data_IF_890423649616
#
_entry.id   IF_890423649616
#
_cell.length_a   1.000
_cell.length_b   1.000
_cell.length_c   1.000
_cell.angle_alpha   90.00
_cell.angle_beta   90.00
_cell.angle_gamma   90.00
#
_symmetry.space_group_name_H-M   'P 1'
#
loop_
_entity.id
_entity.type
_entity.pdbx_description
1 polymer ?
#
# COMPACT_ATOMS: atom_id res chain seq x y z
N UNK A 1 -13.60 1.23 25.77
CA UNK A 1 -13.98 0.48 24.93
C UNK A 1 -12.71 -0.37 24.60
N UNK A 2 -11.87 -0.91 25.85
CA UNK A 2 -10.65 -1.70 25.89
C UNK A 2 -11.28 -3.01 26.58
N UNK A 3 -10.95 -4.28 25.87
CA UNK A 3 -11.13 -5.90 26.88
C UNK A 3 -12.35 -6.65 25.57
N UNK A 4 -12.27 -6.34 24.20
CA UNK A 4 -12.59 -7.72 23.96
C UNK A 4 -11.49 -8.92 23.11
N UNK A 5 -10.86 -8.82 23.60
CA UNK A 5 -9.60 -9.99 23.70
C UNK A 5 -9.91 -11.41 24.73
N UNK A 6 -10.78 -11.96 24.00
CA UNK A 6 -11.20 -13.37 25.67
C UNK A 6 -9.69 -14.04 24.64
N UNK A 7 -9.87 -14.42 25.39
CA UNK A 7 -8.05 -15.61 25.09
C UNK A 7 -8.81 -16.86 24.13
N UNK A 8 -8.88 -16.06 23.30
CA UNK A 8 -9.42 -17.10 21.80
C UNK A 8 -8.11 -18.38 21.75
N UNK A 9 -8.34 -19.38 22.00
CA UNK A 9 -7.79 -20.25 21.99
C UNK A 9 -7.35 -20.63 20.23
N UNK A 10 -5.84 -20.86 20.43
CA UNK A 10 -5.34 -20.98 19.04
C UNK A 10 -5.06 -22.04 19.34
N UNK A 11 -5.34 -23.42 18.35
CA UNK A 11 -5.22 -24.47 18.16
C UNK A 11 -3.67 -24.80 17.31
N UNK A 12 -2.88 -26.00 17.36
CA UNK A 12 -2.02 -25.67 16.45
C UNK A 12 -2.01 -25.54 14.91
N UNK A 13 -0.98 -25.46 14.19
CA UNK A 13 -1.16 -25.07 12.78
C UNK A 13 -1.60 -25.89 11.98
N UNK A 14 -1.27 -27.03 12.44
CA UNK A 14 -1.67 -28.31 11.24
C UNK A 14 -3.42 -28.30 11.64
N UNK A 15 -3.96 -28.09 12.70
CA UNK A 15 -5.54 -28.21 12.55
C UNK A 15 -6.03 -27.21 11.26
N UNK A 16 -5.00 -26.53 10.88
CA UNK A 16 -5.79 -24.96 10.56
C UNK A 16 -5.69 -25.81 8.86
N UNK A 17 -4.73 -26.67 8.72
CA UNK A 17 -4.25 -27.26 7.13
C UNK A 17 -5.35 -27.31 6.18
N UNK A 18 -6.79 -27.38 6.94
CA UNK A 18 -7.66 -27.44 5.72
C UNK A 18 -8.17 -26.35 4.97
N UNK A 19 -8.04 -25.11 5.99
CA UNK A 19 -8.25 -23.64 5.45
C UNK A 19 -6.83 -22.95 4.53
N UNK A 20 -6.10 -23.50 5.23
CA UNK A 20 -4.94 -22.61 4.70
C UNK A 20 -5.00 -23.06 3.36
N UNK A 21 -5.14 -24.70 3.31
CA UNK A 21 -5.13 -25.38 1.73
C UNK A 21 -6.18 -24.13 0.67
N UNK A 22 -7.44 -24.08 1.11
CA UNK A 22 -8.40 -24.02 0.39
C UNK A 22 -7.74 -21.99 -0.11
N UNK A 23 -6.96 -21.62 0.55
CA UNK A 23 -6.55 -20.13 0.81
C UNK A 23 -5.90 -20.03 -0.48
N UNK A 24 -4.91 -21.20 -0.68
CA UNK A 24 -3.49 -20.79 -1.48
C UNK A 24 -4.59 -21.84 -2.68
N UNK A 25 -5.25 -22.28 -2.32
CA UNK A 25 -5.74 -22.89 -4.27
C UNK A 25 -5.54 -21.25 -5.49
N UNK A 26 -5.19 -21.87 -6.56
CA UNK A 26 -5.02 -21.24 -7.78
C UNK A 26 -6.10 -20.48 -8.11
N UNK A 27 -5.48 -19.04 -8.32
CA UNK A 27 -6.59 -17.92 -8.86
C UNK A 27 -7.15 -17.85 -7.40
N UNK A 28 -7.05 -17.70 -6.47
CA UNK A 28 -7.12 -17.41 -5.05
C UNK A 28 -8.88 -16.82 -4.71
N UNK A 29 -9.68 -17.69 -5.16
CA UNK A 29 -11.38 -17.49 -5.56
C UNK A 29 -11.50 -17.50 -3.75
N UNK A 30 -11.06 -18.24 -2.79
CA UNK A 30 -11.90 -17.75 -1.11
C UNK A 30 -10.83 -16.43 -1.17
N UNK A 31 -10.03 -15.90 -1.07
CA UNK A 31 -9.40 -14.98 -0.77
C UNK A 31 -10.29 -13.78 -1.61
N UNK A 32 -10.27 -13.62 -2.77
CA UNK A 32 -11.05 -12.83 -3.88
C UNK A 32 -12.86 -12.57 -2.67
N UNK A 33 -13.24 -13.71 -2.61
CA UNK A 33 -14.59 -13.98 -2.28
C UNK A 33 -14.42 -13.01 -0.60
N UNK A 34 -13.63 -13.57 -0.01
CA UNK A 34 -13.28 -12.60 1.28
C UNK A 34 -12.88 -11.07 0.98
N UNK A 35 -12.25 -10.75 0.41
CA UNK A 35 -11.82 -9.23 -0.18
C UNK A 35 -13.09 -8.57 -0.40
N UNK A 36 -14.21 -9.03 -0.92
CA UNK A 36 -15.57 -8.79 -1.18
C UNK A 36 -16.61 -8.17 -0.07
N UNK A 37 -16.57 -9.15 0.77
CA UNK A 37 -17.30 -9.60 2.29
C UNK A 37 -17.17 -8.70 3.28
N UNK A 38 -15.59 -8.95 3.39
CA UNK A 38 -15.07 -8.73 5.35
C UNK A 38 -14.56 -7.13 5.07
N UNK A 39 -15.29 -6.29 4.28
CA UNK A 39 -14.95 -4.82 4.69
C UNK A 39 -14.77 -4.09 6.09
N UNK A 40 -15.14 -4.74 6.90
CA UNK A 40 -15.40 -4.23 8.57
C UNK A 40 -13.98 -5.21 9.19
N UNK A 41 -13.56 -5.97 8.57
CA UNK A 41 -12.72 -6.72 8.90
C UNK A 41 -11.32 -6.47 8.34
N UNK A 42 -11.06 -5.54 7.40
CA UNK A 42 -9.84 -5.54 6.04
C UNK A 42 -8.88 -5.26 6.58
N UNK A 43 -8.63 -4.62 7.64
CA UNK A 43 -7.03 -4.89 8.31
C UNK A 43 -6.67 -6.06 8.75
N UNK A 44 -7.49 -6.21 9.88
CA UNK A 44 -6.93 -7.84 10.52
C UNK A 44 -6.86 -8.71 9.23
N UNK A 45 -7.82 -8.95 8.53
CA UNK A 45 -7.70 -10.04 7.24
C UNK A 45 -6.70 -9.61 6.20
N UNK A 46 -6.13 -8.12 5.93
CA UNK A 46 -4.79 -8.16 5.37
C UNK A 46 -3.30 -8.33 6.08
N UNK A 47 -3.47 -8.12 7.00
CA UNK A 47 -2.52 -8.34 8.16
C UNK A 47 -2.54 -10.05 8.27
N UNK A 48 -3.21 -10.67 8.35
CA UNK A 48 -3.55 -12.17 8.75
C UNK A 48 -3.14 -12.67 7.31
N UNK A 49 -3.79 -12.56 6.04
CA UNK A 49 -3.20 -13.41 4.87
C UNK A 49 -2.04 -12.91 3.68
N UNK A 50 -1.44 -11.45 4.52
CA UNK A 50 -0.08 -11.19 4.14
C UNK A 50 1.63 -11.88 4.29
N UNK A 51 1.05 -12.45 6.24
CA UNK A 51 1.67 -13.09 6.68
C UNK A 51 1.68 -14.88 6.37
N UNK A 52 0.56 -15.49 6.22
CA UNK A 52 0.43 -16.89 5.70
C UNK A 52 1.09 -16.98 4.71
N UNK A 53 0.85 -16.14 3.62
CA UNK A 53 1.51 -16.07 2.06
C UNK A 53 2.55 -15.74 2.05
N UNK A 54 3.40 -15.05 3.04
CA UNK A 54 4.82 -14.78 3.77
C UNK A 54 5.50 -16.41 3.49
N UNK A 55 4.43 -16.93 4.73
CA UNK A 55 5.14 -17.97 4.74
C UNK A 55 5.69 -19.22 3.51
N UNK A 56 4.71 -19.19 3.05
CA UNK A 56 4.74 -20.31 2.06
C UNK A 56 5.00 -19.34 1.01
N UNK A 57 5.97 -18.29 0.88
CA UNK A 57 6.63 -17.18 -0.27
C UNK A 57 6.14 -16.95 -1.45
N UNK A 58 4.83 -17.18 -1.46
CA UNK A 58 3.43 -16.33 -2.68
C UNK A 58 3.02 -14.86 -2.33
N UNK A 59 3.81 -14.45 -1.36
CA UNK A 59 3.03 -12.87 -1.80
C UNK A 59 3.06 -12.04 -2.66
N UNK A 60 3.84 -12.29 -3.48
CA UNK A 60 3.73 -11.64 -4.80
C UNK A 60 2.52 -12.08 -5.84
N UNK A 61 2.30 -13.48 -5.34
CA UNK A 61 1.17 -13.68 -6.14
C UNK A 61 -0.51 -13.49 -5.45
N UNK A 62 -0.54 -13.44 -3.85
CA UNK A 62 -1.50 -12.80 -3.57
C UNK A 62 -1.82 -11.44 -4.02
N UNK A 63 -0.32 -9.92 -3.63
CA UNK A 63 -0.90 -9.26 -4.72
C UNK A 63 -0.62 -9.12 -5.74
N UNK A 64 -0.72 -9.70 -6.90
CA UNK A 64 -0.97 -9.61 -8.31
C UNK A 64 -2.35 -10.39 -8.23
N UNK A 65 -2.84 -11.07 -7.85
CA UNK A 65 -3.99 -11.65 -8.08
C UNK A 65 -4.98 -10.69 -7.74
N UNK A 66 -5.18 -10.12 -6.35
CA UNK A 66 -5.86 -8.95 -5.82
C UNK A 66 -5.61 -7.76 -6.96
N UNK A 67 -4.54 -7.49 -7.33
CA UNK A 67 -4.55 -5.88 -7.92
C UNK A 67 -5.61 -6.26 -9.11
N UNK A 68 -5.38 -7.62 -9.82
CA UNK A 68 -5.91 -8.03 -11.08
C UNK A 68 -7.19 -8.00 -11.05
N UNK A 69 -7.64 -8.48 -9.66
CA UNK A 69 -9.21 -8.28 -9.39
C UNK A 69 -9.81 -7.06 -9.69
N UNK A 70 -8.66 -5.89 -8.86
CA UNK A 70 -9.80 -4.98 -8.76
C UNK A 70 -9.54 -4.15 -9.91
N UNK A 71 -8.60 -4.36 -10.82
CA UNK A 71 -8.34 -3.60 -12.23
C UNK A 71 -9.43 -4.11 -13.14
N UNK A 72 -9.79 -5.60 -13.04
CA UNK A 72 -10.97 -5.99 -13.70
C UNK A 72 -12.42 -5.66 -13.28
N UNK A 73 -12.70 -5.21 -11.89
CA UNK A 73 -13.45 -4.73 -11.70
C UNK A 73 -13.91 -3.38 -12.05
N UNK A 74 -13.20 -2.98 -12.26
CA UNK A 74 -13.04 -1.22 -12.16
C UNK A 74 -13.73 -0.39 -13.30
N UNK A 75 -14.62 0.09 -13.76
CA UNK A 75 -15.23 0.61 -14.82
C UNK A 75 -14.23 2.08 -15.44
N UNK A 76 -13.99 3.03 -14.45
CA UNK A 76 -13.57 3.99 -14.58
C UNK A 76 -12.22 4.36 -14.28
N UNK A 77 -11.31 4.61 -15.01
CA UNK A 77 -9.68 5.03 -14.80
C UNK A 77 -8.99 5.88 -13.65
N UNK A 78 -10.51 6.59 -13.42
CA UNK A 78 -9.99 7.81 -12.61
C UNK A 78 -10.45 7.34 -11.07
N UNK A 79 -11.05 6.23 -10.97
CA UNK A 79 -11.55 5.69 -9.23
C UNK A 79 -10.77 4.71 -8.85
N UNK A 80 -9.75 4.07 -9.91
CA UNK A 80 -9.02 3.12 -9.84
C UNK A 80 -8.15 3.00 -8.55
N UNK A 81 -7.84 2.21 -7.77
CA UNK A 81 -7.69 2.36 -6.25
C UNK A 81 -7.73 4.24 -5.16
N UNK A 82 -8.67 4.60 -5.91
CA UNK A 82 -8.76 5.37 -4.61
C UNK A 82 -9.40 5.16 -3.58
N UNK A 83 -10.27 4.45 -3.83
CA UNK A 83 -10.97 3.68 -2.46
C UNK A 83 -10.03 2.66 -1.63
N UNK A 84 -10.46 2.57 -0.47
CA UNK A 84 -9.38 1.87 0.79
C UNK A 84 -10.35 0.48 0.07
N UNK A 85 -9.24 -0.90 -0.29
CA UNK A 85 -9.98 -1.82 -0.38
C UNK A 85 -8.76 -2.90 0.26
N UNK A 86 -9.59 -4.12 0.06
CA UNK A 86 -8.36 -5.03 0.79
C UNK A 86 -6.47 -5.09 -0.37
N UNK A 87 -6.90 -5.14 -1.30
CA UNK A 87 -6.04 -5.32 -2.63
C UNK A 87 -4.92 -3.66 -2.11
N UNK A 88 -5.45 -2.54 -1.86
CA UNK A 88 -4.46 -0.85 -1.66
C UNK A 88 -4.37 -1.66 -0.20
N UNK A 89 -4.33 -2.15 0.67
CA UNK A 89 -4.38 -2.02 2.39
C UNK A 89 -3.43 -3.41 1.94
N UNK A 90 -3.05 -4.11 1.47
CA UNK A 90 -2.19 -4.82 1.58
C UNK A 90 -0.76 -4.50 0.69
N UNK A 91 -1.07 -3.71 -0.12
CA UNK A 91 0.21 -3.06 -1.14
C UNK A 91 0.18 -2.33 -0.01
N UNK A 92 -0.18 -1.57 0.77
CA UNK A 92 0.24 -0.27 1.66
C UNK A 92 1.10 -1.23 3.17
N UNK A 93 0.89 -2.07 3.37
CA UNK A 93 1.33 -3.17 4.17
C UNK A 93 2.73 -3.87 3.69
N UNK A 94 2.81 -4.30 2.72
CA UNK A 94 3.33 -4.94 1.94
C UNK A 94 4.90 -4.28 1.73
N UNK A 95 4.50 -2.67 1.08
CA UNK A 95 5.78 -1.37 0.68
C UNK A 95 6.43 -1.08 1.47
N UNK A 96 5.19 -0.90 3.05
CA UNK A 96 6.00 -0.77 4.23
C UNK A 96 6.88 -1.44 4.63
N UNK A 97 6.68 -2.58 4.80
CA UNK A 97 7.87 -3.60 5.18
C UNK A 97 9.00 -3.88 4.13
N UNK A 98 8.58 -3.87 3.14
CA UNK A 98 10.06 -4.16 1.77
C UNK A 98 10.84 -2.78 1.78
N UNK A 99 10.33 -1.76 1.37
CA UNK A 99 10.49 -0.43 0.93
C UNK A 99 11.30 0.84 1.87
N UNK A 100 11.98 0.05 2.98
CA UNK A 100 12.30 1.01 4.04
C UNK A 100 13.79 1.81 3.27
N UNK A 101 14.37 0.11 2.86
CA UNK A 101 15.55 1.07 2.21
C UNK A 101 15.90 2.27 1.24
N UNK A 102 14.68 1.97 0.26
CA UNK A 102 14.24 3.17 -0.69
C UNK A 102 13.95 4.24 -0.18
N UNK A 103 13.12 4.31 0.76
CA UNK A 103 12.72 4.84 1.94
C UNK A 103 13.77 6.30 1.95
N UNK A 104 14.76 5.40 2.34
CA UNK A 104 15.81 5.86 3.41
C UNK A 104 16.69 6.63 2.50
N UNK A 105 17.04 5.95 1.23
CA UNK A 105 17.90 6.33 -0.26
C UNK A 105 17.13 7.73 -0.60
N UNK A 106 16.31 7.35 -0.84
CA UNK A 106 15.03 8.75 -1.76
C UNK A 106 14.73 10.05 -1.16
N UNK A 107 14.52 9.82 0.73
CA UNK A 107 14.01 10.69 1.17
C UNK A 107 14.85 11.45 2.78
N UNK A 108 15.62 10.86 2.80
CA UNK A 108 16.42 10.90 4.19
C UNK A 108 16.91 12.26 4.40
N UNK A 109 18.01 12.36 3.40
CA UNK A 109 18.68 14.13 3.29
C UNK A 109 17.77 14.75 2.87
N UNK A 110 16.67 14.19 2.49
CA UNK A 110 15.50 15.85 2.63
C UNK A 110 14.98 16.16 4.02
N UNK A 111 14.25 14.99 4.26
CA UNK A 111 13.47 15.15 5.60
C UNK A 111 14.68 15.41 6.53
N UNK A 112 15.63 15.45 6.99
CA UNK A 112 17.00 15.88 8.20
C UNK A 112 17.14 17.30 7.65
N UNK A 113 17.15 17.65 6.45
CA UNK A 113 17.33 19.10 5.79
C UNK A 113 15.99 19.90 6.54
N UNK A 114 14.96 19.46 5.99
CA UNK A 114 13.77 20.10 6.50
C UNK A 114 13.49 19.94 8.02
N UNK A 115 13.73 19.16 8.68
CA UNK A 115 14.14 19.30 10.13
C UNK A 115 14.98 19.92 10.95
N UNK A 116 16.37 20.66 9.96
CA UNK A 116 17.14 21.14 10.72
C UNK A 116 17.05 22.67 10.45
N UNK A 117 16.35 23.20 9.28
CA UNK A 117 16.34 24.22 8.42
C UNK A 117 15.56 25.55 8.94
N UNK A 118 16.14 26.43 9.49
CA UNK A 118 15.50 27.63 9.84
C UNK A 118 14.36 28.68 8.80
N UNK A 119 15.11 27.99 7.57
CA UNK A 119 13.60 28.56 6.68
C UNK A 119 12.65 27.75 6.17
N UNK A 120 10.93 28.80 6.27
CA UNK A 120 10.26 27.71 5.62
C UNK A 120 10.15 27.09 4.27
N UNK A 121 9.53 26.18 4.18
CA UNK A 121 8.76 25.94 2.73
C UNK A 121 7.62 26.58 2.33
N UNK A 122 6.58 26.97 3.68
CA UNK A 122 5.22 27.26 3.46
C UNK A 122 5.33 28.68 2.43
N UNK A 123 4.14 28.17 1.21
CA UNK A 123 3.85 29.45 0.51
C UNK A 123 2.07 30.34 0.38
N UNK A 124 1.02 29.17 1.90
CA UNK A 124 0.21 29.78 1.98
C UNK A 124 0.51 31.47 2.81
N UNK A 125 -0.35 32.17 1.98
CA UNK A 125 -0.53 33.55 2.73
C UNK A 125 -0.66 34.01 3.96
N UNK A 126 -1.94 32.46 4.77
CA UNK A 126 -2.28 32.80 5.71
C UNK A 126 -2.09 32.05 6.52
N UNK A 127 -1.02 31.29 6.32
CA UNK A 127 0.03 30.09 7.45
C UNK A 127 1.76 30.75 7.29
N UNK A 128 2.10 31.44 6.50
CA UNK A 128 3.14 32.38 6.50
C UNK A 128 3.05 33.10 7.58
N UNK A 129 4.69 33.65 7.84
CA UNK A 129 4.59 34.77 9.35
C UNK A 129 5.07 35.78 8.80
N UNK A 130 5.45 36.11 7.69
CA UNK A 130 5.15 37.05 6.53
C UNK A 130 5.18 37.25 5.44
N UNK A 131 4.27 37.47 5.03
CA UNK A 131 4.35 37.99 3.25
C UNK A 131 6.08 38.43 2.65
N UNK A 132 6.35 38.93 3.46
CA UNK A 132 7.96 39.40 2.85
C UNK A 132 8.89 37.96 2.51
N UNK A 133 8.67 37.33 3.24
CA UNK A 133 9.38 35.91 3.32
C UNK A 133 8.78 34.85 1.81
N UNK A 134 7.73 35.00 1.57
CA UNK A 134 7.42 34.80 0.30
C UNK A 134 8.63 34.23 -0.74
N UNK A 135 9.41 34.74 -1.23
CA UNK A 135 10.12 34.89 -1.89
C UNK A 135 10.93 33.75 -1.67
N UNK A 136 11.79 33.89 -0.55
CA UNK A 136 12.74 32.65 0.33
C UNK A 136 11.85 31.26 0.15
N UNK A 137 10.79 31.62 0.78
CA UNK A 137 10.40 30.57 0.80
C UNK A 137 10.40 29.07 -0.10
N UNK A 138 9.97 30.39 -1.72
CA UNK A 138 9.54 29.76 -2.89
C UNK A 138 10.72 29.22 -3.11
N UNK A 139 11.73 29.99 -3.03
CA UNK A 139 13.53 29.34 -3.45
C UNK A 139 13.96 28.27 -2.68
N UNK A 140 13.74 28.30 -1.28
CA UNK A 140 13.71 27.04 -1.03
C UNK A 140 13.44 26.06 -0.54
N UNK A 141 11.67 26.01 -1.06
CA UNK A 141 11.02 24.87 -1.81
C UNK A 141 11.27 24.27 -3.07
N UNK A 142 11.58 25.55 -4.45
CA UNK A 142 12.06 24.74 -5.59
C UNK A 142 13.45 24.15 -5.27
N UNK A 143 14.44 24.52 -4.75
CA UNK A 143 15.72 23.66 -4.36
C UNK A 143 15.92 22.44 -3.73
N UNK A 144 14.52 22.57 -2.99
CA UNK A 144 14.57 20.95 -1.89
C UNK A 144 13.69 20.15 -2.67
N UNK A 145 12.89 20.68 -3.90
CA UNK A 145 11.97 19.79 -4.66
C UNK A 145 12.91 19.58 -5.69
N UNK A 146 13.93 20.23 -6.81
CA UNK A 146 15.02 19.42 -7.20
C UNK A 146 15.87 18.68 -6.50
N UNK A 147 16.25 18.87 -5.54
CA UNK A 147 17.12 17.63 -4.68
C UNK A 147 16.27 16.37 -4.46
N UNK A 148 15.20 16.61 -3.67
CA UNK A 148 14.49 15.60 -3.68
C UNK A 148 13.90 14.68 -4.56
N UNK A 149 13.61 15.32 -5.56
CA UNK A 149 12.98 13.99 -7.27
C UNK A 149 14.44 13.80 -7.63
N UNK A 150 15.21 14.19 -7.18
CA UNK A 150 16.98 13.85 -7.57
C UNK A 150 17.39 12.28 -7.39
N UNK A 151 17.19 12.45 -5.99
CA UNK A 151 17.11 11.29 -5.42
C UNK A 151 16.27 10.48 -5.35
N UNK A 152 15.00 10.73 -5.59
CA UNK A 152 14.09 9.67 -6.39
C UNK A 152 14.42 8.70 -7.11
N UNK A 153 14.71 9.28 -8.12
CA UNK A 153 14.85 9.00 -9.53
C UNK A 153 16.97 8.17 -9.60
N UNK A 154 17.22 8.51 -8.91
CA UNK A 154 18.55 8.16 -8.13
C UNK A 154 18.26 6.95 -7.91
N UNK A 155 17.33 6.88 -7.12
CA UNK A 155 16.88 5.67 -5.66
C UNK A 155 16.41 4.19 -6.53
N UNK A 156 16.27 4.32 -7.95
CA UNK A 156 15.81 3.30 -8.56
C UNK A 156 15.86 2.06 -7.82
N UNK A 157 17.39 1.82 -7.92
CA UNK A 157 18.00 0.31 -7.74
C UNK A 157 17.62 0.03 -6.10
N UNK A 158 17.69 0.60 -5.40
CA UNK A 158 16.78 0.33 -4.35
C UNK A 158 15.78 -0.33 -3.98
N UNK A 159 14.76 -0.01 -4.96
CA UNK A 159 13.35 -0.40 -4.78
C UNK A 159 13.48 -1.80 -4.56
N UNK A 160 12.70 -2.63 -4.15
CA UNK A 160 13.07 -4.44 -4.14
C UNK A 160 11.85 -4.40 -5.61
N UNK A 161 12.92 -5.10 -5.79
CA UNK A 161 12.63 -6.74 -7.35
C UNK A 161 11.10 -7.18 -7.05
N UNK A 162 10.71 -7.72 -5.58
CA UNK A 162 9.82 -7.59 -5.91
C UNK A 162 8.38 -6.73 -5.99
N UNK A 163 8.39 -5.56 -5.38
CA UNK A 163 7.51 -4.39 -5.57
C UNK A 163 7.76 -3.65 -7.56
N UNK A 164 8.97 -3.98 -7.68
CA UNK A 164 8.82 -3.37 -9.00
C UNK A 164 8.20 -4.45 -10.36
N UNK A 165 8.18 -5.65 -9.61
CA UNK A 165 7.09 -6.68 -10.47
C UNK A 165 6.02 -6.72 -10.57
N UNK A 166 5.53 -6.29 -8.78
CA UNK A 166 4.28 -6.05 -8.75
C UNK A 166 3.64 -4.89 -9.50
N UNK A 167 4.16 -3.59 -9.84
CA UNK A 167 3.82 -2.67 -10.70
C UNK A 167 3.98 -2.68 -12.28
N UNK A 168 4.83 -3.61 -11.90
CA UNK A 168 5.00 -4.32 -13.94
C UNK A 168 3.48 -4.77 -14.07
N UNK A 169 2.93 -5.92 -12.89
CA UNK A 169 2.35 -6.54 -13.46
C UNK A 169 0.59 -5.49 -13.90
N UNK A 170 0.73 -4.62 -12.83
CA UNK A 170 -0.01 -3.77 -12.99
C UNK A 170 -0.52 -2.46 -13.95
N UNK A 171 1.04 -2.73 -14.44
CA UNK A 171 0.61 -1.71 -15.92
C UNK A 171 0.82 -2.75 -16.94
N UNK A 172 1.00 -3.72 -17.12
CA UNK A 172 0.14 -4.63 -18.19
C UNK A 172 -1.38 -4.94 -17.96
N UNK A 173 -2.02 -4.99 -16.50
CA UNK A 173 -3.35 -5.81 -16.30
C UNK A 173 -3.94 -3.94 -16.86
N UNK A 174 -3.72 -2.48 -16.64
CA UNK A 174 -4.09 -1.69 -17.10
C UNK A 174 -4.25 -1.03 -18.24
N UNK A 175 -3.44 -1.36 -18.76
CA UNK A 175 -3.15 -0.99 -20.29
C UNK A 175 -3.94 -2.32 -21.37
N UNK A 176 -3.94 -3.66 -20.73
CA UNK A 176 -4.77 -4.65 -21.58
C UNK A 176 -6.51 -4.23 -21.46
N UNK A 177 -6.59 -3.56 -20.06
CA UNK A 177 -8.30 -3.02 -20.14
C UNK A 177 -8.51 -1.73 -20.26
N UNK A 178 -7.32 -0.63 -20.42
CA UNK A 178 -7.51 0.22 -21.05
C UNK A 178 -6.70 1.09 -22.28
N UNK A 179 -6.05 0.14 -23.41
CA UNK A 179 -5.61 0.74 -23.82
C UNK A 179 -5.15 1.67 -24.73
N UNK A 180 -6.49 2.63 -24.76
CA UNK A 180 -6.76 4.02 -25.07
C UNK A 180 -5.91 5.47 -24.25
N UNK A 181 -6.17 5.13 -23.03
CA UNK A 181 -5.83 5.93 -22.11
C UNK A 181 -4.05 5.97 -21.91
N UNK A 182 -3.20 6.46 -23.05
CA UNK A 182 -1.99 6.83 -22.77
C UNK A 182 -0.82 6.77 -21.79
N UNK A 183 -2.24 7.46 -20.18
CA UNK A 183 -1.14 7.77 -19.00
C UNK A 183 -1.75 6.83 -17.55
N UNK A 184 -2.96 5.89 -18.34
CA UNK A 184 -2.91 4.80 -17.00
C UNK A 184 -2.28 4.02 -16.51
N UNK A 185 -1.25 3.58 -17.32
CA UNK A 185 0.28 2.61 -17.07
C UNK A 185 0.76 3.72 -15.88
N UNK A 186 0.96 4.89 -15.90
CA UNK A 186 2.28 5.68 -15.41
C UNK A 186 1.10 6.32 -14.07
N UNK A 187 0.21 6.28 -14.20
CA UNK A 187 -1.04 6.73 -13.08
C UNK A 187 -1.36 5.69 -12.13
N UNK A 188 -1.50 4.21 -12.43
CA UNK A 188 -1.50 3.24 -11.43
C UNK A 188 -0.49 3.16 -10.61
N UNK A 189 0.66 3.15 -11.07
CA UNK A 189 1.83 2.61 -10.09
C UNK A 189 2.57 4.11 -9.90
N UNK A 190 2.10 5.45 -10.32
CA UNK A 190 2.53 6.50 -8.95
C UNK A 190 1.61 6.67 -8.04
N UNK A 191 0.25 6.25 -8.03
CA UNK A 191 -0.96 6.06 -6.98
C UNK A 191 -0.46 5.01 -6.03
N UNK A 192 0.67 4.10 -6.31
CA UNK A 192 1.57 3.20 -5.36
C UNK A 192 2.73 4.01 -5.05
N UNK A 193 3.17 4.35 -5.57
CA UNK A 193 4.84 4.73 -5.39
C UNK A 193 5.15 6.19 -4.43
N UNK A 194 4.24 7.09 -5.41
CA UNK A 194 3.59 8.12 -4.70
C UNK A 194 3.02 8.12 -3.53
N UNK A 195 1.66 8.51 -4.12
CA UNK A 195 0.25 8.56 -3.17
C UNK A 195 0.27 7.92 -2.15
N UNK A 196 0.83 6.43 -1.76
CA UNK A 196 0.92 5.34 -0.77
C UNK A 196 1.63 5.38 -0.03
N UNK A 197 2.99 5.40 -0.79
CA UNK A 197 4.27 5.31 -0.30
C UNK A 197 5.38 6.37 0.33
N UNK A 198 5.66 7.14 -0.79
CA UNK A 198 6.89 8.25 -0.96
C UNK A 198 6.01 9.61 -0.04
N UNK A 199 4.58 10.20 -0.46
CA UNK A 199 4.21 11.04 0.49
C UNK A 199 3.77 11.02 1.21
N UNK A 200 2.78 9.92 1.68
CA UNK A 200 2.66 9.69 3.33
C UNK A 200 3.98 9.40 4.15
N UNK A 201 5.38 8.89 3.77
CA UNK A 201 6.43 8.87 3.89
C UNK A 201 6.94 10.36 4.67
N UNK A 202 6.43 11.40 3.88
CA UNK A 202 7.12 12.37 4.31
C UNK A 202 5.98 13.37 4.74
N UNK A 203 4.56 13.19 4.68
CA UNK A 203 3.75 13.67 5.88
C UNK A 203 3.86 12.79 7.09
N UNK A 204 4.06 11.72 7.63
CA UNK A 204 4.62 10.54 8.72
C UNK A 204 6.06 10.16 8.94
N UNK A 205 7.02 10.56 8.43
CA UNK A 205 8.20 10.09 8.49
C UNK A 205 8.39 9.23 9.92
N UNK A 206 8.17 9.75 11.32
CA UNK A 206 7.90 8.82 12.24
C UNK A 206 7.39 7.84 12.10
N UNK A 207 5.98 7.45 11.71
CA UNK A 207 4.91 6.14 11.30
C UNK A 207 5.71 5.49 10.61
N UNK A 208 6.43 6.06 9.56
CA UNK A 208 7.49 5.10 8.76
C UNK A 208 8.54 4.83 9.19
N UNK A 209 8.86 4.77 10.41
CA UNK A 209 10.61 4.75 10.81
C UNK A 209 11.94 5.51 10.33
N UNK A 210 11.57 7.00 9.29
CA UNK A 210 12.74 7.43 8.78
C UNK A 210 13.00 8.37 9.73
N UNK A 211 12.22 9.07 11.54
CA UNK A 211 12.96 9.68 12.37
C UNK A 211 12.32 8.71 13.69
N UNK A 212 12.97 9.14 14.75
CA UNK A 212 12.48 8.91 16.18
C UNK A 212 11.17 9.61 16.56
N UNK A 213 11.58 10.76 16.60
CA UNK A 213 11.03 12.25 16.95
C UNK A 213 9.73 13.00 16.31
N UNK A 214 8.98 13.52 16.13
CA UNK A 214 7.75 14.45 15.90
C UNK A 214 8.55 15.25 15.56
N UNK A 215 8.21 15.75 14.16
CA UNK A 215 8.80 16.98 13.39
C UNK A 215 8.43 18.16 14.02
N UNK A 216 9.03 19.37 14.37
CA UNK A 216 8.45 20.48 14.60
C UNK A 216 7.31 21.09 13.67
N UNK A 217 6.80 21.80 13.76
CA UNK A 217 5.12 22.41 13.53
C UNK A 217 5.72 23.08 12.37
N UNK A 218 6.78 23.64 12.10
CA UNK A 218 7.29 24.43 10.98
C UNK A 218 8.13 23.60 10.13
N UNK A 219 8.84 22.20 10.39
CA UNK A 219 8.85 21.51 9.64
C UNK A 219 7.60 20.66 9.15
N UNK A 220 6.83 20.14 9.73
CA UNK A 220 6.14 19.75 9.71
C UNK A 220 4.81 20.00 8.33
N UNK A 221 5.09 21.36 8.30
CA UNK A 221 4.70 22.41 7.18
C UNK A 221 5.38 21.93 5.92
N UNK A 222 6.33 22.40 6.05
CA UNK A 222 7.69 22.20 4.96
C UNK A 222 7.76 21.05 4.25
N UNK A 223 7.52 19.57 4.76
CA UNK A 223 7.14 17.95 4.55
C UNK A 223 5.17 18.25 3.84
N UNK A 224 4.61 18.63 3.99
CA UNK A 224 3.33 18.72 3.90
C UNK A 224 3.66 19.38 2.59
N UNK A 225 4.24 20.34 2.00
CA UNK A 225 4.68 21.54 0.55
C UNK A 225 5.51 20.37 0.11
N UNK A 226 6.23 19.72 0.63
CA UNK A 226 7.00 19.01 -0.66
C UNK A 226 6.03 18.31 -1.03
N UNK A 227 5.95 16.64 0.09
CA UNK A 227 4.87 16.25 -0.44
C UNK A 227 3.28 16.79 -1.42
N UNK A 228 3.43 17.43 -1.33
CA UNK A 228 1.99 18.31 -1.98
C UNK A 228 2.65 18.35 -3.54
N UNK A 229 3.66 18.78 -3.56
CA UNK A 229 4.18 18.78 -5.21
C UNK A 229 4.76 18.17 -5.53
N UNK A 230 5.58 16.97 -5.24
CA UNK A 230 5.80 15.91 -5.58
C UNK A 230 4.33 15.00 -5.25
N UNK A 231 2.72 15.18 -5.27
CA UNK A 231 1.77 14.45 -5.10
C UNK A 231 1.38 15.16 -7.00
N UNK A 232 1.35 16.27 -7.22
CA UNK A 232 1.37 17.00 -8.03
C UNK A 232 2.12 16.73 -9.23
N UNK A 233 3.38 16.47 -9.34
CA UNK A 233 4.38 16.60 -10.29
C UNK A 233 3.56 14.27 -10.79
N UNK A 234 3.67 13.83 -9.76
CA UNK A 234 3.32 12.47 -10.09
C UNK A 234 1.72 12.33 -10.68
N UNK A 235 1.41 12.95 -10.33
CA UNK A 235 -0.46 12.95 -10.56
C UNK A 235 0.09 13.80 -12.37
N UNK A 236 0.69 14.48 -12.75
CA UNK A 236 1.12 15.20 -14.23
C UNK A 236 -0.05 16.40 -14.39
N UNK A 237 0.02 17.16 -12.88
CA UNK A 237 -0.72 18.21 -12.56
C UNK A 237 -0.23 19.53 -12.49
N UNK A 238 -0.26 20.31 -13.39
CA UNK A 238 0.13 21.71 -12.82
C UNK A 238 -1.02 22.21 -11.35
N UNK A 239 -0.40 23.48 -10.53
CA UNK A 239 -1.32 24.03 -10.02
C UNK A 239 -1.65 25.30 -10.54
N UNK A 240 -3.35 25.79 -9.92
CA UNK A 240 -4.07 27.01 -10.52
C UNK A 240 -5.32 26.74 -9.48
N UNK A 241 -6.18 27.60 -10.05
CA UNK A 241 -7.38 28.28 -9.54
C UNK A 241 -7.36 27.90 -7.89
N UNK A 242 -7.60 27.38 -7.28
CA UNK A 242 -8.00 27.75 -5.68
C UNK A 242 -6.26 27.67 -5.07
N UNK A 243 -5.43 27.22 -5.69
CA UNK A 243 -4.06 27.87 -4.91
C UNK A 243 -3.03 28.66 -6.09
N UNK A 244 -3.56 29.26 -6.10
CA UNK A 244 -2.70 30.70 -7.09
C UNK A 244 -1.22 30.93 -6.53
N UNK A 245 -1.18 30.84 -5.22
CA UNK A 245 0.59 31.00 -4.48
C UNK A 245 1.22 29.70 -4.82
N UNK A 246 0.63 28.81 -5.72
CA UNK A 246 1.78 27.67 -5.90
C UNK A 246 1.93 27.29 -7.07
N UNK A 247 1.34 28.78 -7.98
CA UNK A 247 1.94 28.48 -9.22
C UNK A 247 3.41 28.36 -9.84
N UNK A 248 3.89 29.13 -8.84
CA UNK A 248 5.46 29.33 -8.93
C UNK A 248 6.08 28.18 -8.96
N UNK A 249 5.77 27.09 -8.48
CA UNK A 249 6.00 25.72 -8.35
C UNK A 249 5.61 24.84 -10.09
N UNK A 250 4.85 25.60 -10.94
CA UNK A 250 4.27 24.75 -11.87
C UNK A 250 5.56 24.28 -13.07
N UNK A 251 7.01 25.64 -13.12
CA UNK A 251 7.89 25.16 -14.30
C UNK A 251 8.82 23.63 -13.49
N UNK A 252 9.02 23.67 -12.59
CA UNK A 252 9.46 22.39 -11.76
C UNK A 252 8.91 21.26 -12.10
N UNK A 253 7.23 21.14 -11.93
CA UNK A 253 6.46 20.54 -12.83
C UNK A 253 6.57 19.82 -14.11
N UNK A 254 7.04 21.32 -15.15
CA UNK A 254 6.61 21.04 -16.46
C UNK A 254 8.40 20.79 -17.02
N UNK A 255 9.30 21.19 -16.22
CA UNK A 255 10.59 20.35 -16.23
C UNK A 255 10.93 18.91 -16.03
N UNK A 256 9.85 18.25 -15.32
CA UNK A 256 10.01 17.04 -14.86
C UNK A 256 9.20 15.78 -15.27
N UNK A 257 7.84 16.42 -15.65
CA UNK A 257 6.82 15.08 -16.19
C UNK A 257 7.08 14.22 -16.86
N UNK A 258 7.95 14.32 -17.98
CA UNK A 258 8.69 13.67 -19.14
C UNK A 258 9.57 12.44 -18.39
N UNK A 259 10.61 13.15 -17.54
CA UNK A 259 11.36 12.08 -16.31
C UNK A 259 10.55 11.27 -15.30
N UNK A 260 9.32 11.84 -14.95
CA UNK A 260 8.69 11.32 -14.19
C UNK A 260 7.74 9.90 -15.04
N UNK A 261 7.23 10.28 -16.02
CA UNK A 261 6.86 9.28 -16.85
C UNK A 261 7.92 7.61 -17.20
N UNK A 262 9.10 8.24 -17.69
CA UNK A 262 10.01 7.79 -17.65
C UNK A 262 10.76 6.68 -16.28
N UNK A 263 10.76 7.46 -15.28
CA UNK A 263 10.94 6.56 -13.84
C UNK A 263 10.61 5.38 -13.75
N UNK A 264 8.72 5.85 -13.74
CA UNK A 264 7.67 5.09 -13.48
C UNK A 264 7.34 3.85 -14.76
N UNK A 265 8.34 3.51 -15.86
CA UNK A 265 8.23 2.68 -16.79
C UNK A 265 9.37 2.35 -16.68
N UNK A 266 10.24 2.78 -16.53
CA UNK A 266 11.72 1.83 -15.86
C UNK A 266 11.61 0.60 -14.26
N UNK A 267 10.84 1.67 -13.79
CA UNK A 267 10.69 1.00 -12.13
C UNK A 267 9.97 -0.10 -12.47
N UNK A 268 8.86 -0.29 -13.33
CA UNK A 268 8.05 -1.69 -13.88
C UNK A 268 8.27 -2.52 -14.58
N UNK A 269 9.61 -2.30 -15.30
CA UNK A 269 10.44 -2.91 -16.27
C UNK A 269 10.89 -4.16 -15.98
N UNK A 270 10.33 -5.21 -14.76
CA UNK A 270 10.77 -6.29 -14.00
C UNK A 270 9.98 -7.36 -14.53
N UNK A 271 10.48 -8.38 -15.03
CA UNK A 271 9.18 -9.54 -15.78
C UNK A 271 9.12 -10.58 -14.50
N UNK A 272 10.35 -10.95 -13.48
CA UNK A 272 9.84 -11.77 -12.42
C UNK A 272 10.06 -10.88 -11.00
N UNK A 273 9.84 -11.57 -9.85
CA UNK A 273 9.74 -11.22 -8.51
C UNK A 273 11.45 -11.80 -8.04
N UNK A 274 12.12 -12.53 -8.59
CA UNK A 274 13.27 -12.89 -8.12
C UNK A 274 12.94 -13.93 -7.32
N UNK A 275 14.63 -14.93 -6.84
CA UNK A 275 13.74 -15.87 -5.54
C UNK A 275 13.09 -15.31 -4.58
N UNK A 276 11.94 -15.69 -3.85
CA UNK A 276 11.78 -15.81 -2.81
C UNK A 276 11.62 -16.99 -2.07
N UNK A 277 12.90 -17.13 -1.27
CA UNK A 277 12.78 -18.11 -0.36
C UNK A 277 11.55 -18.12 0.99
N UNK A 278 10.74 -18.99 0.89
CA UNK A 278 10.24 -19.51 2.28
C UNK A 278 10.71 -19.10 3.53
N UNK A 279 9.43 -18.68 4.30
CA UNK A 279 9.82 -18.89 5.74
C UNK A 279 10.19 -20.19 6.22
N UNK A 280 10.50 -20.90 6.21
CA UNK A 280 10.55 -22.63 6.94
C UNK A 280 10.18 -22.53 8.56
N UNK A 281 10.33 -21.26 9.27
CA UNK A 281 9.98 -21.20 10.85
C UNK A 281 8.97 -20.44 11.23
N UNK A 282 8.14 -19.95 10.27
CA UNK A 282 6.72 -18.83 10.81
C UNK A 282 5.64 -19.98 10.97
N UNK A 283 5.86 -19.61 12.28
CA UNK A 283 4.41 -19.71 13.02
C UNK A 283 3.40 -19.29 12.66
N UNK A 284 2.06 -19.60 11.73
CA UNK A 284 1.12 -18.99 11.29
C UNK A 284 -0.37 -19.54 12.04
N UNK A 285 -0.17 -20.38 13.04
CA UNK A 285 -1.41 -20.68 13.68
C UNK A 285 -2.38 -19.41 14.52
N UNK A 286 -1.93 -18.65 14.71
CA UNK A 286 -2.42 -17.40 14.97
C UNK A 286 -2.63 -16.75 13.82
N UNK A 287 -2.56 -16.39 13.05
CA UNK A 287 -2.73 -15.55 11.35
C UNK A 287 -4.00 -16.74 11.34
N UNK A 288 -3.90 -17.96 10.76
CA UNK A 288 -4.76 -18.71 10.04
C UNK A 288 -6.15 -18.61 11.39
N UNK A 289 -5.94 -18.84 12.57
CA UNK A 289 -6.85 -18.36 13.84
C UNK A 289 -7.95 -17.37 13.70
N UNK A 290 -6.84 -16.40 13.01
CA UNK A 290 -7.23 -14.64 12.98
C UNK A 290 -8.53 -15.03 11.59
N UNK A 291 -8.12 -15.68 10.61
CA UNK A 291 -8.76 -16.11 9.16
C UNK A 291 -10.29 -17.35 9.78
N UNK A 292 -9.83 -17.69 10.68
CA UNK A 292 -11.42 -18.82 11.00
C UNK A 292 -12.04 -17.65 11.63
N UNK A 293 -11.63 -17.05 12.77
CA UNK A 293 -12.69 -16.11 12.92
C UNK A 293 -13.34 -15.01 12.54
N UNK A 294 -12.41 -14.43 11.07
CA UNK A 294 -12.98 -13.63 10.10
C UNK A 294 -14.24 -14.61 9.36
N UNK A 295 -13.86 -15.21 9.28
CA UNK A 295 -14.56 -16.17 8.17
C UNK A 295 -15.88 -16.60 9.17
N UNK A 296 -15.69 -16.91 10.08
CA UNK A 296 -16.99 -17.32 11.04
C UNK A 296 -17.94 -15.98 11.17
N UNK A 297 -17.28 -14.77 11.35
CA UNK A 297 -18.00 -13.64 11.61
C UNK A 297 -18.81 -13.30 10.20
N UNK A 298 -18.61 -13.24 9.45
CA UNK A 298 -18.99 -13.49 8.14
C UNK A 298 -19.60 -14.71 7.37
N UNK A 299 -19.89 -15.76 8.17
CA UNK A 299 -20.22 -17.11 7.47
C UNK A 299 -21.26 -16.83 6.64
N UNK A 300 -22.88 -16.24 7.19
CA UNK A 300 -24.01 -15.98 6.44
C UNK A 300 -23.61 -15.25 5.30
N UNK A 301 -22.71 -14.21 5.02
CA UNK A 301 -22.36 -13.99 3.31
C UNK A 301 -21.72 -14.75 2.65
N UNK A 302 -20.86 -15.43 3.07
CA UNK A 302 -20.35 -17.08 2.47
C UNK A 302 -21.36 -18.05 2.21
N UNK A 303 -22.41 -18.22 3.41
CA UNK A 303 -22.92 -19.14 2.96
C UNK A 303 -24.36 -18.90 1.91
N UNK A 304 -24.27 -17.07 1.40
CA UNK A 304 -24.97 -16.88 0.77
C UNK A 304 -24.41 -17.10 -0.68
N UNK A 305 -22.97 -16.93 -1.07
CA UNK A 305 -21.77 -16.82 -2.03
C UNK A 305 -21.91 -18.14 -2.30
N UNK A 306 -21.80 -19.02 -1.45
CA UNK A 306 -21.56 -20.81 -1.37
C UNK A 306 -22.55 -21.10 -2.40
N UNK A 307 -24.12 -20.69 -2.32
CA UNK A 307 -25.06 -21.26 -3.50
C UNK A 307 -24.59 -21.32 -4.85
N UNK A 308 -24.04 -20.73 -5.61
CA UNK A 308 -23.50 -20.08 -6.53
C UNK A 308 -22.05 -20.54 -7.01
N UNK A 309 -21.33 -20.63 -6.02
CA UNK A 309 -19.85 -21.24 -6.12
C UNK A 309 -19.26 -22.25 -5.09
N UNK A 310 -19.37 -23.29 -6.17
CA UNK A 310 -18.69 -24.51 -5.07
C UNK A 310 -17.69 -24.63 -4.37
N UNK A 311 -16.56 -23.97 -4.71
CA UNK A 311 -15.25 -23.61 -3.68
C UNK A 311 -15.65 -22.99 -2.55
N UNK A 312 -16.51 -21.65 -2.50
CA UNK A 312 -17.12 -21.10 -1.82
C UNK A 312 -17.81 -22.40 -0.45
N UNK A 313 -18.84 -23.20 -0.90
CA UNK A 313 -19.14 -24.18 -0.41
C UNK A 313 -18.26 -25.14 0.34
N UNK A 314 -16.96 -25.40 0.02
CA UNK A 314 -15.91 -26.16 0.66
C UNK A 314 -15.89 -25.32 1.64
N UNK A 315 -15.31 -23.94 1.38
CA UNK A 315 -14.57 -23.74 2.17
C UNK A 315 -15.99 -22.92 3.37
N UNK A 316 -17.26 -22.85 3.40
CA UNK A 316 -17.93 -22.89 4.48
C UNK A 316 -18.10 -24.15 5.12
N UNK A 317 -17.58 -25.07 4.66
CA UNK A 317 -17.88 -26.83 5.20
C UNK A 317 -16.62 -26.60 6.18
N UNK A 318 -15.65 -26.58 5.76
CA UNK A 318 -14.42 -26.38 6.51
C UNK A 318 -14.27 -24.97 7.37
N UNK A 319 -14.92 -24.13 7.62
CA UNK A 319 -15.15 -23.34 8.53
C UNK A 319 -15.52 -23.79 9.66
N UNK A 320 -16.98 -24.76 9.43
CA UNK A 320 -17.99 -25.21 10.03
C UNK A 320 -17.72 -26.41 10.97
N UNK A 321 -16.58 -26.88 10.34
CA UNK A 321 -15.48 -28.24 10.52
C UNK A 321 -15.08 -27.74 11.59
N UNK A 322 -14.03 -26.52 11.57
CA UNK A 322 -13.10 -25.92 12.36
C UNK A 322 -13.63 -25.12 13.56
N UNK A 323 -14.62 -24.60 13.37
CA UNK A 323 -15.54 -24.13 14.49
C UNK A 323 -15.86 -25.76 15.51
N UNK A 324 -16.57 -26.87 15.19
CA UNK A 324 -16.71 -27.58 16.28
C UNK A 324 -15.60 -28.46 16.77
N UNK A 325 -14.46 -28.23 16.08
CA UNK A 325 -13.08 -29.21 16.25
C UNK A 325 -12.35 -27.92 17.52
N UNK A 326 -12.77 -26.63 17.11
CA UNK A 326 -12.27 -25.28 18.40
C UNK A 326 -13.11 -25.97 19.63
N UNK A 327 -14.63 -26.01 19.27
CA UNK A 327 -15.49 -26.25 20.82
C UNK A 327 -14.60 -27.43 21.32
N UNK A 328 -14.41 -28.72 20.51
CA UNK A 328 -13.59 -30.09 21.39
C UNK A 328 -12.66 -29.68 21.75
N UNK A 329 -11.85 -29.06 21.57
CA UNK A 329 -10.34 -28.91 21.97
C UNK A 329 -10.29 -27.73 23.25
N UNK A 330 -11.45 -27.58 23.61
CA UNK A 330 -11.92 -26.21 24.41
C UNK A 330 -12.37 -27.02 25.82
N UNK A 331 -13.30 -28.01 25.40
CA UNK A 331 -13.83 -28.99 26.56
C UNK A 331 -12.09 -29.59 26.59
N UNK A 332 -11.77 -29.95 26.45
CA UNK A 332 -10.52 -30.89 26.54
C UNK A 332 -9.38 -30.01 27.63
N UNK A 333 -9.81 -29.18 27.52
CA UNK A 333 -8.57 -28.32 27.92
C UNK A 333 -9.35 -27.66 29.60
N UNK A 334 -10.60 -28.24 30.12
CA UNK A 334 -11.06 -27.71 31.15
C UNK A 334 -11.28 -29.04 31.75
#
# INVERSE_FOLDING_TARGET
NHSRYLHDLVMPAEEYSPLQQLLLEPGLVSVKTLAEICHADRQPLAVALLRVFRAEGRETELLRELNDAEVAKETETSTLFRAASLPTTLMDLYMRAECIEFLQASLMETITKLLESKQSAELNPNKMDSPDEACSNAEFLLQTLDQVIYSIFMSLEVLPRPVRYICGCLQRAVVGKWPGDRYVRTRVVSGFIFLRLLCPALLNPRQFGLVSEQPSQMATRSLVMVAKCLQNLANLIEFGGKETYMEVVNPFILKNKERMMVFLDQLSAIGDPGTIHPSNQADTAKELATLHHICVAHLSELQSVAKVNSNIRTLVTVIEMLTKHKQKYLEKIR
#
